data_IF_366679691278
#
_entry.id   IF_366679691278
#
_cell.length_a   1.000
_cell.length_b   1.000
_cell.length_c   1.000
_cell.angle_alpha   90.00
_cell.angle_beta   90.00
_cell.angle_gamma   90.00
#
_symmetry.space_group_name_H-M   'P 1'
#
loop_
_entity.id
_entity.type
_entity.pdbx_description
1 polymer ?
#
# COMPACT_ATOMS: atom_id res chain seq x y z
N UNK A 1 7.95 -11.16 -19.39
CA UNK A 1 8.21 -10.05 -17.65
C UNK A 1 8.47 -11.57 -17.06
N UNK A 2 9.79 -11.45 -16.52
CA UNK A 2 10.37 -12.44 -15.56
C UNK A 2 9.99 -12.35 -14.36
N UNK A 3 9.15 -13.34 -13.95
CA UNK A 3 8.78 -13.18 -12.61
C UNK A 3 9.67 -12.52 -11.16
N UNK A 4 9.25 -12.25 -10.06
CA UNK A 4 9.78 -11.20 -9.58
C UNK A 4 10.61 -12.30 -8.93
N UNK A 5 9.74 -13.60 -8.28
CA UNK A 5 10.13 -14.22 -7.57
C UNK A 5 11.38 -15.14 -8.41
N UNK A 6 11.87 -14.99 -9.41
CA UNK A 6 13.16 -15.31 -9.87
C UNK A 6 14.30 -14.51 -9.57
N UNK A 7 14.11 -13.46 -9.37
CA UNK A 7 14.84 -12.33 -9.09
C UNK A 7 16.01 -13.00 -8.46
N UNK A 8 17.43 -12.93 -8.52
CA UNK A 8 18.54 -13.03 -7.17
C UNK A 8 19.27 -11.67 -7.37
N UNK A 9 19.13 -11.94 -5.95
CA UNK A 9 19.94 -10.86 -4.97
C UNK A 9 21.24 -11.08 -4.82
N UNK A 10 22.77 -10.67 -5.16
CA UNK A 10 23.68 -10.86 -4.65
C UNK A 10 23.77 -10.65 -2.96
N UNK A 11 23.47 -10.00 -2.14
CA UNK A 11 23.95 -10.05 -0.94
C UNK A 11 22.97 -8.33 -0.24
N UNK A 12 21.65 -8.32 0.42
CA UNK A 12 21.12 -7.47 1.33
C UNK A 12 21.05 -7.40 2.87
N UNK A 13 20.96 -6.25 3.50
CA UNK A 13 20.78 -6.54 5.20
C UNK A 13 19.43 -6.27 5.34
N UNK A 14 18.45 -6.90 6.23
CA UNK A 14 17.25 -6.73 6.44
C UNK A 14 17.09 -6.56 7.96
N UNK A 15 16.05 -6.03 8.84
CA UNK A 15 15.92 -5.51 10.11
C UNK A 15 14.56 -6.59 10.40
N UNK A 16 15.47 -7.56 11.84
CA UNK A 16 14.19 -8.34 12.54
C UNK A 16 13.74 -7.55 14.08
N UNK A 17 12.50 -7.04 14.25
CA UNK A 17 12.13 -6.36 15.70
C UNK A 17 11.31 -7.57 16.39
N UNK A 18 11.93 -8.09 17.53
CA UNK A 18 11.23 -9.22 18.49
C UNK A 18 10.25 -8.62 19.19
N UNK A 19 8.91 -9.26 19.40
CA UNK A 19 7.97 -8.26 19.90
C UNK A 19 8.56 -8.18 21.37
N UNK A 20 9.81 -8.69 22.21
CA UNK A 20 10.23 -8.99 23.99
C UNK A 20 10.87 -7.13 23.50
N UNK A 21 10.16 -6.25 24.12
CA UNK A 21 10.93 -4.65 24.42
C UNK A 21 12.25 -5.34 24.75
N UNK A 22 12.37 -6.18 25.66
CA UNK A 22 14.05 -5.93 26.24
C UNK A 22 14.75 -6.72 24.95
N UNK A 23 14.14 -7.31 24.03
CA UNK A 23 15.58 -7.98 23.21
C UNK A 23 15.71 -6.42 22.15
N UNK A 24 17.06 -6.70 21.61
CA UNK A 24 17.37 -5.56 20.60
C UNK A 24 16.95 -6.03 19.23
N UNK A 25 16.72 -5.46 17.94
CA UNK A 25 16.81 -5.43 17.18
C UNK A 25 17.81 -6.33 16.76
N UNK A 26 17.67 -6.99 15.40
CA UNK A 26 18.85 -7.64 14.63
C UNK A 26 18.70 -7.51 13.57
N UNK A 27 20.03 -6.91 12.91
CA UNK A 27 20.03 -6.75 11.51
C UNK A 27 20.80 -8.03 10.67
N UNK A 28 20.03 -8.86 9.92
CA UNK A 28 20.19 -9.85 9.20
C UNK A 28 20.73 -9.97 7.54
N UNK A 29 21.12 -11.16 7.08
CA UNK A 29 21.75 -10.29 6.18
C UNK A 29 20.65 -11.90 5.22
N UNK A 30 21.00 -11.82 3.66
CA UNK A 30 20.38 -12.67 2.93
C UNK A 30 21.08 -12.65 1.17
N UNK A 31 20.88 -13.47 0.81
CA UNK A 31 21.19 -13.57 -0.51
C UNK A 31 20.40 -14.92 -1.30
N UNK A 32 20.43 -14.87 -2.49
CA UNK A 32 19.58 -15.75 -3.15
C UNK A 32 18.89 -15.09 -3.75
N UNK A 33 17.27 -15.95 -4.21
CA UNK A 33 16.21 -15.84 -4.86
C UNK A 33 15.06 -15.01 -4.25
N UNK A 34 14.66 -14.05 -4.79
CA UNK A 34 13.51 -13.31 -4.27
C UNK A 34 12.70 -14.53 -3.28
N UNK A 35 12.12 -15.24 -4.15
CA UNK A 35 11.03 -16.52 -3.95
C UNK A 35 11.69 -17.19 -2.34
N UNK A 36 12.51 -17.29 -2.31
CA UNK A 36 13.56 -17.59 -1.15
C UNK A 36 13.33 -16.89 -0.17
N UNK A 37 13.55 -15.41 0.01
CA UNK A 37 13.63 -14.67 0.94
C UNK A 37 11.74 -14.26 1.44
N UNK A 38 11.18 -14.49 0.44
CA UNK A 38 9.37 -14.47 0.61
C UNK A 38 9.52 -15.81 1.92
N UNK A 39 10.00 -16.63 1.32
CA UNK A 39 9.40 -18.13 1.68
C UNK A 39 10.48 -18.14 3.49
N UNK A 40 11.49 -17.47 3.80
CA UNK A 40 12.36 -17.59 5.19
C UNK A 40 11.07 -16.53 5.84
N UNK A 41 10.29 -15.89 5.67
CA UNK A 41 9.72 -14.71 6.14
C UNK A 41 8.32 -15.57 6.49
N UNK A 42 7.79 -16.51 5.39
CA UNK A 42 6.21 -16.82 5.43
C UNK A 42 7.04 -17.97 6.83
N UNK A 43 8.06 -19.12 6.58
CA UNK A 43 8.07 -19.86 7.22
C UNK A 43 8.53 -19.30 9.20
N UNK A 44 8.58 -18.22 9.81
CA UNK A 44 8.82 -17.18 10.40
C UNK A 44 7.51 -17.19 11.23
N UNK A 45 6.55 -16.89 10.31
CA UNK A 45 5.16 -16.44 10.63
C UNK A 45 3.89 -18.04 11.05
N UNK A 46 4.52 -18.97 9.87
CA UNK A 46 3.76 -19.84 10.40
C UNK A 46 3.67 -20.79 10.99
N UNK A 47 3.89 -20.65 12.65
CA UNK A 47 3.84 -21.22 13.82
C UNK A 47 2.50 -22.10 13.66
N UNK A 48 2.58 -23.04 13.68
CA UNK A 48 0.89 -24.13 14.22
C UNK A 48 0.46 -23.25 14.90
N UNK A 49 -0.86 -22.82 13.98
CA UNK A 49 -2.35 -22.37 15.21
C UNK A 49 -2.62 -23.80 16.09
N UNK A 50 -2.65 -23.19 17.26
CA UNK A 50 -3.75 -24.48 18.20
C UNK A 50 -4.87 -24.66 17.88
N UNK A 51 -5.43 -25.28 18.32
CA UNK A 51 -7.27 -25.93 17.76
C UNK A 51 -8.14 -24.87 18.25
N UNK A 52 -7.56 -24.40 19.44
CA UNK A 52 -8.34 -22.86 19.91
C UNK A 52 -7.92 -22.08 18.89
N UNK A 53 -7.45 -21.87 18.37
CA UNK A 53 -7.03 -20.54 17.79
C UNK A 53 -7.71 -20.63 16.37
N UNK A 54 -7.59 -21.80 15.66
CA UNK A 54 -8.31 -22.35 14.60
C UNK A 54 -9.86 -22.42 14.81
N UNK A 55 -10.35 -22.91 15.80
CA UNK A 55 -11.68 -22.70 15.99
C UNK A 55 -12.33 -20.86 16.38
N UNK A 56 -11.36 -20.10 16.72
CA UNK A 56 -11.12 -18.76 16.69
C UNK A 56 -11.84 -18.33 15.10
N UNK A 57 -10.69 -18.52 14.29
CA UNK A 57 -10.37 -18.40 12.90
C UNK A 57 -11.89 -18.38 12.06
N UNK A 58 -12.35 -19.63 12.50
CA UNK A 58 -13.53 -20.34 11.49
C UNK A 58 -14.86 -19.60 12.14
N UNK A 59 -14.44 -19.15 13.44
CA UNK A 59 -16.32 -18.19 14.20
C UNK A 59 -15.90 -16.92 12.85
N UNK A 60 -14.38 -16.52 12.83
CA UNK A 60 -14.59 -15.06 11.94
C UNK A 60 -14.90 -15.01 10.84
N UNK A 61 -14.61 -15.80 10.15
CA UNK A 61 -14.69 -16.37 8.81
C UNK A 61 -16.11 -16.85 8.16
N UNK A 62 -16.86 -17.62 9.01
CA UNK A 62 -17.75 -18.28 9.02
C UNK A 62 -19.14 -16.21 9.41
N UNK A 63 -18.99 -15.62 10.30
CA UNK A 63 -19.57 -14.54 9.96
C UNK A 63 -19.18 -13.86 8.87
N UNK A 64 -18.30 -13.16 8.18
CA UNK A 64 -18.00 -12.64 7.30
C UNK A 64 -18.72 -13.81 6.09
N UNK A 65 -18.87 -14.37 6.10
CA UNK A 65 -18.92 -15.84 4.82
C UNK A 65 -20.02 -16.70 5.13
N UNK A 66 -20.80 -16.83 4.35
CA UNK A 66 -21.39 -18.01 4.22
C UNK A 66 -20.89 -19.23 3.41
N UNK A 67 -19.91 -19.26 3.73
CA UNK A 67 -18.32 -20.69 2.84
C UNK A 67 -18.83 -21.88 3.93
N UNK A 68 -18.59 -22.86 3.07
CA UNK A 68 -18.39 -24.30 3.94
C UNK A 68 -17.27 -24.50 4.84
N UNK A 69 -17.65 -24.95 5.58
CA UNK A 69 -16.24 -25.72 6.66
C UNK A 69 -14.82 -25.88 5.71
N UNK A 70 -15.25 -26.60 4.94
CA UNK A 70 -13.39 -27.52 4.09
C UNK A 70 -13.01 -26.04 3.23
N UNK A 71 -13.63 -24.94 2.62
CA UNK A 71 -13.09 -23.76 2.30
C UNK A 71 -12.76 -22.92 3.27
N UNK A 72 -13.34 -23.12 4.82
CA UNK A 72 -12.80 -22.00 5.54
C UNK A 72 -11.24 -22.82 6.37
N UNK A 73 -11.20 -24.02 6.67
CA UNK A 73 -10.63 -24.72 6.58
C UNK A 73 -8.64 -24.88 5.53
N UNK A 74 -9.38 -24.39 4.49
CA UNK A 74 -8.45 -23.96 3.41
C UNK A 74 -7.61 -22.75 3.46
N UNK A 75 -8.44 -21.64 3.59
CA UNK A 75 -8.52 -20.48 3.94
C UNK A 75 -7.98 -20.00 5.31
N UNK A 76 -7.78 -20.41 5.89
CA UNK A 76 -6.92 -20.59 7.09
C UNK A 76 -5.68 -21.19 7.08
N UNK A 77 -5.29 -22.17 6.41
CA UNK A 77 -3.97 -22.87 5.68
C UNK A 77 -3.58 -21.52 4.84
N UNK A 78 -4.12 -21.25 4.07
CA UNK A 78 -3.59 -20.14 3.24
C UNK A 78 -3.28 -18.10 4.18
N UNK A 79 -4.15 -18.66 4.93
CA UNK A 79 -3.83 -17.23 5.45
C UNK A 79 -2.78 -17.39 6.77
N UNK A 80 -1.77 -18.43 6.59
CA UNK A 80 -0.45 -18.44 7.60
C UNK A 80 0.29 -18.15 6.86
N UNK A 81 0.38 -16.98 6.69
CA UNK A 81 1.26 -15.84 6.05
C UNK A 81 2.11 -14.73 6.83
N UNK A 82 2.82 -13.78 6.31
CA UNK A 82 2.80 -12.28 6.69
C UNK A 82 2.07 -11.75 5.94
N UNK A 83 1.49 -10.52 6.13
CA UNK A 83 1.11 -9.12 6.02
C UNK A 83 2.07 -8.22 5.65
N UNK A 84 1.96 -7.27 4.46
CA UNK A 84 3.08 -6.56 3.93
C UNK A 84 2.53 -5.06 4.40
N UNK A 85 3.24 -4.34 5.43
CA UNK A 85 2.51 -2.77 5.67
C UNK A 85 4.02 -1.94 4.99
N UNK A 86 3.09 -1.44 3.61
CA UNK A 86 4.02 -0.32 3.21
C UNK A 86 4.16 1.19 3.93
N UNK A 87 5.73 1.23 4.58
CA UNK A 87 5.93 2.39 5.24
C UNK A 87 6.68 3.46 4.42
N UNK A 88 7.22 3.27 3.20
CA UNK A 88 7.50 4.40 2.18
C UNK A 88 7.49 3.43 0.96
N UNK A 89 6.66 4.39 0.21
CA UNK A 89 6.36 4.29 -1.38
C UNK A 89 7.94 4.63 -2.37
N UNK A 90 7.77 3.60 -3.33
CA UNK A 90 8.93 4.18 -3.80
C UNK A 90 8.89 5.62 -4.99
N UNK A 91 9.46 6.55 -5.42
CA UNK A 91 8.94 7.60 -6.48
C UNK A 91 10.54 8.34 -6.35
N UNK A 92 10.38 9.26 -7.55
CA UNK A 92 11.95 10.27 -7.66
C UNK A 92 12.36 10.63 -6.63
N UNK A 93 11.72 10.90 -5.93
CA UNK A 93 12.54 11.67 -4.46
C UNK A 93 13.59 10.89 -3.78
N UNK A 94 12.89 9.93 -3.68
CA UNK A 94 13.38 8.70 -2.82
C UNK A 94 14.39 7.80 -3.62
N UNK A 95 14.69 7.92 -4.77
CA UNK A 95 15.51 7.29 -5.56
C UNK A 95 14.83 5.51 -5.83
N UNK A 96 13.27 5.49 -5.78
CA UNK A 96 12.88 4.68 -6.18
C UNK A 96 12.75 3.68 -5.18
N UNK A 97 13.22 4.05 -3.79
CA UNK A 97 12.95 2.95 -2.67
C UNK A 97 11.90 2.87 -2.04
N UNK A 98 11.43 1.72 -2.26
CA UNK A 98 10.53 1.11 -0.85
C UNK A 98 10.90 0.80 0.24
N UNK A 99 10.18 0.81 1.30
CA UNK A 99 10.04 0.21 2.73
C UNK A 99 9.26 -0.38 3.08
N UNK A 100 9.12 -2.07 3.23
CA UNK A 100 7.78 -2.65 3.94
C UNK A 100 8.00 -3.18 4.90
N UNK A 101 7.45 -3.02 5.84
CA UNK A 101 7.39 -4.39 7.32
C UNK A 101 6.54 -5.55 6.47
N UNK A 102 7.08 -6.62 7.18
CA UNK A 102 6.61 -7.83 7.19
C UNK A 102 6.11 -8.29 8.60
N UNK A 103 4.83 -8.46 9.02
CA UNK A 103 3.93 -8.57 10.50
C UNK A 103 3.24 -10.24 10.30
N UNK A 104 2.51 -10.55 11.49
CA UNK A 104 1.82 -11.84 11.04
C UNK A 104 0.57 -11.45 11.02
N UNK A 105 0.01 -11.98 9.76
CA UNK A 105 -1.30 -11.47 9.58
C UNK A 105 -2.71 -12.13 10.24
N UNK A 106 -2.09 -13.29 11.37
CA UNK A 106 -2.93 -13.80 11.99
C UNK A 106 -2.43 -13.44 13.69
N UNK A 107 -1.29 -12.36 13.83
CA UNK A 107 -0.89 -12.37 15.33
C UNK A 107 -2.22 -12.06 16.28
N UNK A 108 -2.95 -11.44 15.98
CA UNK A 108 -4.19 -11.04 16.37
C UNK A 108 -4.76 -12.59 16.75
N UNK A 109 -4.89 -13.37 16.15
CA UNK A 109 -6.21 -14.16 16.17
C UNK A 109 -5.06 -15.86 17.51
N UNK A 110 -3.87 -15.31 17.37
CA UNK A 110 -2.87 -16.20 18.08
C UNK A 110 -2.72 -15.31 19.31
N UNK A 111 -3.30 -14.59 19.64
CA UNK A 111 -3.23 -13.61 20.92
C UNK A 111 -1.93 -13.25 21.21
N UNK A 112 -0.56 -12.99 19.91
CA UNK A 112 0.48 -12.76 20.31
C UNK A 112 0.29 -10.97 20.98
N UNK A 113 1.54 -10.84 21.74
CA UNK A 113 2.11 -9.67 22.45
C UNK A 113 1.76 -8.66 21.66
N UNK A 114 1.61 -7.60 21.62
CA UNK A 114 1.71 -5.72 21.01
C UNK A 114 3.27 -6.01 20.55
N UNK A 115 4.18 -5.62 19.67
CA UNK A 115 5.26 -5.18 19.67
C UNK A 115 5.22 -3.60 19.54
N UNK A 116 5.86 -2.80 20.24
CA UNK A 116 5.36 -1.73 20.68
C UNK A 116 6.43 -1.19 19.56
N UNK A 117 7.50 -1.64 19.35
CA UNK A 117 8.66 -0.53 18.53
C UNK A 117 7.79 -0.87 17.10
N UNK A 118 7.42 -2.20 16.75
CA UNK A 118 6.78 -2.16 15.05
C UNK A 118 5.01 -1.18 14.67
N UNK A 119 4.86 -1.24 16.08
CA UNK A 119 3.72 -0.64 16.21
C UNK A 119 3.47 1.11 16.21
N UNK A 120 4.65 1.24 16.74
CA UNK A 120 4.77 2.72 16.49
C UNK A 120 5.19 2.69 15.04
N UNK A 121 6.42 1.98 14.33
CA UNK A 121 6.78 2.68 13.08
C UNK A 121 5.78 2.34 12.33
N UNK A 122 4.65 1.14 12.20
CA UNK A 122 3.30 0.68 11.40
C UNK A 122 2.36 1.91 11.41
N UNK A 123 2.36 2.44 12.75
CA UNK A 123 1.21 3.42 13.38
C UNK A 123 -0.08 2.11 13.05
N UNK A 124 -0.11 1.48 13.60
CA UNK A 124 -1.40 0.20 13.82
C UNK A 124 -0.54 -0.67 15.12
N UNK A 125 -1.43 -1.16 14.89
CA UNK A 125 -1.26 -2.31 16.31
C UNK A 125 -0.65 -3.36 15.64
N UNK A 126 0.89 -4.02 15.80
CA UNK A 126 1.26 -5.15 15.31
C UNK A 126 1.66 -5.85 16.20
N UNK A 127 1.54 -7.09 16.40
CA UNK A 127 0.89 -8.40 17.12
C UNK A 127 2.46 -9.43 16.75
N UNK A 128 3.17 -9.71 18.06
CA UNK A 128 4.68 -10.79 17.62
C UNK A 128 5.22 -9.78 16.75
N UNK A 129 6.44 -10.61 16.28
CA UNK A 129 7.78 -10.24 15.54
C UNK A 129 7.38 -9.29 14.11
N UNK A 130 8.25 -8.46 13.75
CA UNK A 130 8.04 -7.64 12.45
C UNK A 130 9.56 -7.73 12.28
N UNK A 131 9.49 -8.11 10.52
CA UNK A 131 10.57 -7.54 9.73
C UNK A 131 10.79 -6.03 8.85
N UNK A 132 11.55 -5.74 8.77
CA UNK A 132 11.46 -4.55 7.92
C UNK A 132 12.95 -4.64 6.38
N UNK A 133 12.30 -4.69 5.47
CA UNK A 133 13.51 -4.90 4.47
C UNK A 133 12.70 -3.69 3.00
N UNK A 134 14.24 -3.13 2.43
CA UNK A 134 14.00 -2.06 1.59
C UNK A 134 14.41 -2.92 0.25
N UNK A 135 13.88 -2.10 -0.73
CA UNK A 135 13.47 -2.65 -2.45
C UNK A 135 14.02 -1.22 -2.86
N UNK A 136 14.32 -0.99 -4.33
CA UNK A 136 14.58 -0.05 -5.22
C UNK A 136 13.42 -1.19 -6.29
N UNK A 137 12.77 -0.16 -6.93
CA UNK A 137 11.53 -0.58 -7.86
C UNK A 137 11.42 1.10 -8.98
N UNK A 138 11.48 0.56 -10.01
CA UNK A 138 11.17 1.77 -11.16
C UNK A 138 10.64 1.43 -12.28
N UNK A 139 10.05 0.26 -12.14
CA UNK A 139 9.11 -0.34 -13.00
C UNK A 139 9.67 -1.37 -13.84
N UNK A 140 11.31 -1.02 -14.53
CA UNK A 140 11.79 -1.97 -15.02
C UNK A 140 12.84 -3.46 -14.40
N UNK A 141 13.32 -2.46 -12.86
CA UNK A 141 14.32 -3.04 -12.28
C UNK A 141 13.57 -3.51 -10.85
N UNK A 142 13.65 -4.19 -10.32
CA UNK A 142 13.78 -4.83 -8.95
C UNK A 142 14.71 -5.22 -8.36
N UNK A 143 14.65 -4.90 -7.29
CA UNK A 143 16.19 -5.37 -6.67
C UNK A 143 16.15 -5.25 -5.33
N UNK A 144 16.71 -6.14 -3.65
CA UNK A 144 16.69 -5.41 -2.54
C UNK A 144 17.64 -4.62 -2.50
N UNK A 145 17.37 -3.91 -1.60
CA UNK A 145 18.42 -2.51 -1.19
C UNK A 145 18.81 -3.01 0.33
N UNK A 146 20.24 -3.35 1.00
CA UNK A 146 20.47 -3.20 2.61
C UNK A 146 19.97 -2.15 3.08
N UNK A 147 18.76 -2.84 4.45
CA UNK A 147 18.39 -1.83 5.38
C UNK A 147 18.62 -1.92 6.60
N UNK A 148 19.68 -1.45 7.22
CA UNK A 148 20.56 -1.71 8.39
C UNK A 148 20.14 -1.42 9.67
N UNK A 149 20.96 -0.95 11.19
CA UNK A 149 20.40 -0.45 11.75
C UNK A 149 20.41 0.65 12.06
N UNK A 150 21.39 1.89 11.21
CA UNK A 150 21.14 3.39 11.10
C UNK A 150 19.80 3.55 10.05
N UNK A 151 19.17 2.95 9.38
CA UNK A 151 17.75 2.56 8.66
C UNK A 151 16.64 3.09 9.36
N UNK A 152 17.25 1.73 10.38
CA UNK A 152 15.91 1.25 11.63
C UNK A 152 15.64 2.48 12.56
N UNK A 153 17.01 3.22 12.94
CA UNK A 153 17.09 3.81 13.47
C UNK A 153 16.31 5.35 13.38
N UNK A 154 16.58 5.89 11.99
CA UNK A 154 15.73 7.39 11.35
C UNK A 154 14.61 6.71 11.29
N UNK A 155 14.47 5.62 10.47
CA UNK A 155 12.79 4.80 10.55
C UNK A 155 11.81 5.13 12.26
N UNK A 156 12.87 4.72 13.28
CA UNK A 156 12.06 4.70 14.38
C UNK A 156 11.72 5.71 15.23
N UNK A 157 12.76 7.08 14.96
CA UNK A 157 12.99 8.46 15.26
C UNK A 157 12.09 9.14 14.41
N UNK A 158 12.00 8.61 13.07
CA UNK A 158 10.58 9.39 12.14
C UNK A 158 9.60 8.22 11.33
N UNK A 159 8.60 8.05 12.05
CA UNK A 159 7.91 7.30 11.37
C UNK A 159 7.05 7.76 10.41
N UNK A 160 7.00 7.20 9.32
CA UNK A 160 6.03 7.39 8.21
C UNK A 160 4.37 8.06 8.27
N UNK A 161 3.65 9.14 8.34
CA UNK A 161 2.60 8.61 8.43
C UNK A 161 1.45 7.62 7.97
N UNK A 162 0.68 7.64 8.39
CA UNK A 162 -0.37 6.17 7.97
C UNK A 162 -0.98 7.08 6.95
N UNK A 163 -1.03 8.19 6.87
CA UNK A 163 -2.37 9.36 6.03
C UNK A 163 -1.74 8.21 4.08
N UNK A 164 -2.64 8.07 3.77
CA UNK A 164 -2.36 7.36 2.34
C UNK A 164 -1.94 6.00 2.11
N UNK A 165 -1.82 4.96 3.32
CA UNK A 165 -1.89 3.65 3.83
C UNK A 165 -2.56 2.50 2.63
N UNK A 166 -2.65 1.86 1.73
CA UNK A 166 -3.21 1.27 1.11
C UNK A 166 -4.21 0.36 2.61
N UNK A 167 -5.24 0.16 2.75
CA UNK A 167 -6.12 -0.32 3.71
C UNK A 167 -7.11 -1.04 3.23
N UNK A 168 -7.10 -2.23 3.00
CA UNK A 168 -8.17 -3.24 2.59
C UNK A 168 -9.07 -3.40 3.45
N UNK A 169 -9.86 -2.88 4.34
CA UNK A 169 -11.05 -2.49 4.86
C UNK A 169 -11.69 -1.13 4.22
N UNK A 170 -10.53 -0.40 3.63
CA UNK A 170 -11.91 0.62 2.67
C UNK A 170 -12.00 0.06 1.38
N UNK A 171 -11.63 -0.96 0.79
CA UNK A 171 -12.42 -2.16 -0.22
C UNK A 171 -13.64 -2.45 0.00
N UNK A 172 -14.08 -3.10 1.38
CA UNK A 172 -15.22 -3.44 1.63
C UNK A 172 -15.97 -2.49 1.60
N UNK A 173 -15.86 -1.33 1.91
CA UNK A 173 -16.52 0.10 1.69
C UNK A 173 -16.77 0.22 0.38
N UNK A 174 -15.58 0.19 -0.99
CA UNK A 174 -15.81 0.99 -1.88
C UNK A 174 -16.66 -0.10 -2.64
N UNK A 175 -16.93 -1.82 -2.25
CA UNK A 175 -17.23 -2.83 -3.44
C UNK A 175 -19.04 -2.38 -3.15
N UNK A 176 -19.44 -2.02 -1.66
CA UNK A 176 -20.95 -1.81 -1.31
C UNK A 176 -21.16 -0.44 -2.15
N UNK A 177 -20.58 0.72 -2.27
CA UNK A 177 -20.32 1.81 -2.73
C UNK A 177 -19.66 2.19 -3.95
N UNK A 178 -20.35 1.48 -5.23
CA UNK A 178 -19.32 1.70 -6.48
C UNK A 178 -19.62 2.93 -6.67
N UNK A 179 -20.09 3.70 -6.36
CA UNK A 179 -20.61 5.64 -7.08
C UNK A 179 -19.59 6.56 -6.06
N UNK A 180 -18.81 5.89 -5.37
CA UNK A 180 -17.85 6.95 -4.59
C UNK A 180 -16.45 6.97 -5.64
N UNK A 181 -15.95 6.12 -6.39
CA UNK A 181 -15.21 5.72 -7.13
C UNK A 181 -15.53 7.28 -8.30
N UNK A 182 -16.66 7.93 -8.61
CA UNK A 182 -16.63 9.24 -9.33
C UNK A 182 -16.60 10.24 -8.87
N UNK A 183 -16.26 10.54 -7.19
CA UNK A 183 -16.36 11.88 -6.98
C UNK A 183 -14.90 11.49 -6.28
N UNK A 184 -14.00 11.85 -7.11
CA UNK A 184 -12.94 12.68 -6.46
C UNK A 184 -13.26 13.93 -6.34
N UNK A 185 -12.70 13.83 -5.00
CA UNK A 185 -12.45 15.41 -4.12
C UNK A 185 -11.47 16.32 -4.99
N UNK A 186 -11.49 16.25 -6.20
CA UNK A 186 -10.94 17.67 -6.48
C UNK A 186 -11.32 18.89 -5.94
N UNK A 187 -10.97 19.37 -4.98
CA UNK A 187 -10.79 20.87 -4.71
C UNK A 187 -10.73 21.58 -6.09
N UNK A 188 -11.53 22.34 -6.65
CA UNK A 188 -11.28 23.52 -7.51
C UNK A 188 -10.07 23.40 -8.11
N UNK A 189 -9.77 23.13 -9.06
CA UNK A 189 -8.96 23.70 -10.28
C UNK A 189 -9.87 24.40 -11.17
N UNK A 190 -9.47 25.70 -10.67
CA UNK A 190 -10.12 26.75 -12.07
C UNK A 190 -9.47 26.47 -12.77
N UNK A 191 -10.42 26.02 -13.70
CA UNK A 191 -9.89 25.70 -15.29
C UNK A 191 -9.07 27.23 -15.80
N UNK A 192 -7.63 27.11 -15.61
CA UNK A 192 -6.93 28.49 -15.59
C UNK A 192 -6.34 28.04 -17.69
N UNK A 193 -6.89 27.59 -18.34
CA UNK A 193 -6.65 27.25 -19.50
C UNK A 193 -7.28 27.10 -20.32
N UNK A 194 -7.28 28.25 -21.46
CA UNK A 194 -8.10 28.66 -22.43
C UNK A 194 -8.42 27.73 -23.48
N UNK A 195 -9.75 27.31 -24.10
CA UNK A 195 -9.71 26.20 -25.17
C UNK A 195 -9.64 26.57 -26.58
N UNK A 196 -10.18 27.99 -26.34
CA UNK A 196 -9.99 28.29 -27.72
C UNK A 196 -8.42 28.86 -28.37
N UNK A 197 -7.77 29.49 -27.35
CA UNK A 197 -6.22 30.23 -27.50
C UNK A 197 -5.46 28.88 -26.91
N UNK A 198 -5.81 28.20 -26.64
CA UNK A 198 -4.42 27.23 -25.56
C UNK A 198 -3.61 28.35 -24.81
N UNK A 199 -3.83 29.08 -24.27
CA UNK A 199 -2.94 29.77 -23.56
C UNK A 199 -3.60 30.10 -22.00
N UNK A 200 -2.64 29.97 -21.20
CA UNK A 200 -3.36 29.94 -19.54
C UNK A 200 -3.44 31.51 -19.29
N UNK A 201 -4.25 31.68 -18.56
CA UNK A 201 -4.80 33.15 -17.79
C UNK A 201 -5.09 33.25 -16.06
N UNK A 202 -4.34 34.24 -16.01
CA UNK A 202 -4.48 34.49 -14.29
C UNK A 202 -5.70 35.16 -14.20
N UNK A 203 -6.66 35.38 -15.32
CA UNK A 203 -7.77 35.74 -14.77
C UNK A 203 -9.43 34.64 -14.83
N UNK A 204 -10.00 35.01 -14.25
CA UNK A 204 -11.49 33.97 -14.15
C UNK A 204 -11.83 33.70 -15.50
N UNK A 205 -11.62 31.94 -16.42
CA UNK A 205 -11.98 32.06 -17.64
C UNK A 205 -14.35 31.99 -17.74
N UNK A 206 -14.45 32.35 -18.99
CA UNK A 206 -15.74 32.37 -18.89
C UNK A 206 -15.67 30.60 -19.28
N UNK A 207 -16.90 30.01 -18.59
CA UNK A 207 -16.92 28.11 -18.77
C UNK A 207 -18.52 28.74 -19.52
N UNK A 208 -18.12 27.61 -20.52
CA UNK A 208 -19.14 27.12 -21.48
C UNK A 208 -20.69 26.96 -20.65
N UNK A 209 -21.38 27.75 -20.78
CA UNK A 209 -22.59 27.80 -19.81
C UNK A 209 -23.41 26.78 -20.11
N UNK A 210 -23.49 25.79 -21.33
CA UNK A 210 -24.22 24.40 -21.17
C UNK A 210 -23.53 22.94 -20.34
N UNK A 211 -22.58 23.06 -20.90
CA UNK A 211 -22.37 21.88 -20.20
C UNK A 211 -20.87 22.06 -18.95
N UNK A 212 -20.71 22.94 -18.85
CA UNK A 212 -19.44 23.74 -17.54
C UNK A 212 -17.95 22.85 -17.44
N UNK A 213 -17.69 22.33 -18.85
CA UNK A 213 -16.18 21.21 -18.79
C UNK A 213 -15.68 22.25 -19.35
N UNK A 214 -15.41 23.60 -20.21
CA UNK A 214 -14.65 24.26 -20.66
C UNK A 214 -14.48 25.40 -20.50
N UNK A 215 -13.50 26.22 -20.76
CA UNK A 215 -13.60 27.27 -20.33
C UNK A 215 -12.54 28.40 -21.30
N UNK A 216 -12.91 29.61 -21.25
CA UNK A 216 -12.13 30.51 -22.58
C UNK A 216 -12.00 31.53 -22.07
N UNK A 217 -10.80 32.58 -23.04
CA UNK A 217 -11.01 34.10 -22.18
C UNK A 217 -11.69 34.32 -22.66
N UNK A 218 -12.55 34.26 -23.58
CA UNK A 218 -13.71 35.06 -23.79
C UNK A 218 -14.87 35.15 -25.04
N UNK A 219 -15.94 34.84 -25.10
CA UNK A 219 -16.78 34.50 -26.28
C UNK A 219 -15.92 34.71 -27.36
N UNK A 220 -15.23 35.10 -28.19
CA UNK A 220 -14.36 34.72 -29.46
C UNK A 220 -13.46 33.85 -29.62
N UNK A 221 -13.18 33.56 -28.09
CA UNK A 221 -12.26 31.96 -28.03
C UNK A 221 -13.61 30.37 -28.26
N UNK A 222 -14.41 31.02 -27.20
CA UNK A 222 -15.86 30.11 -27.37
C UNK A 222 -16.01 29.77 -29.01
N UNK A 223 -16.22 30.72 -29.81
CA UNK A 223 -16.81 31.08 -31.23
C UNK A 223 -16.18 29.99 -31.97
N UNK A 224 -14.58 30.16 -31.54
CA UNK A 224 -13.73 29.77 -32.86
C UNK A 224 -13.32 28.17 -32.23
N UNK A 225 -13.80 27.56 -30.74
CA UNK A 225 -13.61 26.68 -30.76
C UNK A 225 -14.80 25.76 -30.91
N UNK A 226 -16.27 26.26 -31.09
CA UNK A 226 -17.45 25.96 -31.26
C UNK A 226 -17.42 24.88 -32.31
N UNK A 227 -16.73 24.79 -33.57
CA UNK A 227 -16.76 23.77 -34.49
C UNK A 227 -16.34 22.33 -33.68
N UNK A 228 -15.71 22.35 -33.02
CA UNK A 228 -14.77 21.00 -32.04
C UNK A 228 -15.66 20.79 -30.91
N UNK A 229 -15.82 21.88 -29.96
CA UNK A 229 -16.58 21.93 -29.29
C UNK A 229 -17.75 21.31 -29.22
N UNK A 230 -19.20 21.60 -29.63
CA UNK A 230 -20.31 20.91 -30.24
C UNK A 230 -20.69 19.89 -30.11
N UNK A 231 -19.20 18.80 -30.80
CA UNK A 231 -19.58 17.50 -31.49
C UNK A 231 -19.58 16.99 -29.88
N UNK A 232 -19.29 17.36 -28.90
CA UNK A 232 -19.09 16.54 -27.00
C UNK A 232 -19.64 17.44 -26.07
N UNK A 233 -19.91 18.90 -26.64
CA UNK A 233 -20.78 19.80 -25.71
C UNK A 233 -22.34 18.78 -25.16
N UNK A 234 -22.34 18.28 -24.18
CA UNK A 234 -23.80 17.63 -23.64
C UNK A 234 -23.81 18.45 -22.12
#
# INVERSE_FOLDING_TARGET
MESLDEVVHEKFTYVFIPYHDSDKIEVREFSGKEVNFKNLMRSHFSSKLRTSEVSKLHETFNKESKASDKLVEQAILNSQNYEIISLVLPNKNNNFTATNAYIDSIGRIKEMPINPRASKICSTDVRGDCFISSSFDDEYVFKRVSFGEEDYEQLYKNPPSAENRWDPSKISAMINNPTDLLKSKDDDKVLNRCEGCRKESEKTLLVCSRCKKVAYCNTDCQRKDWSYHRQFCK
#
